data_IF_952149440389
#
_entry.id   IF_952149440389
#
_cell.length_a   1.000
_cell.length_b   1.000
_cell.length_c   1.000
_cell.angle_alpha   90.00
_cell.angle_beta   90.00
_cell.angle_gamma   90.00
#
_symmetry.space_group_name_H-M   'P 1'
#
loop_
_entity.id
_entity.type
_entity.pdbx_description
1 polymer ?
#
# COMPACT_ATOMS: atom_id res chain seq x y z
N UNK A 1 19.00 -13.77 13.29
CA UNK A 1 18.63 -12.51 12.62
C UNK A 1 18.17 -12.01 13.78
N UNK A 2 18.57 -10.93 14.38
CA UNK A 2 18.43 -10.08 15.93
C UNK A 2 16.76 -9.48 16.01
N UNK A 3 15.81 -9.33 16.09
CA UNK A 3 14.39 -9.15 16.27
C UNK A 3 14.75 -7.27 15.55
N UNK A 4 15.13 -6.51 15.77
CA UNK A 4 15.62 -5.17 15.22
C UNK A 4 15.78 -5.38 14.09
N UNK A 5 16.58 -6.43 13.85
CA UNK A 5 17.29 -6.44 12.35
C UNK A 5 16.05 -6.59 11.43
N UNK A 6 15.30 -7.93 11.52
CA UNK A 6 14.61 -8.06 10.56
C UNK A 6 13.22 -6.74 10.78
N UNK A 7 12.47 -6.15 11.78
CA UNK A 7 12.22 -4.96 11.94
C UNK A 7 12.38 -3.83 10.77
N UNK A 8 13.51 -3.68 10.67
CA UNK A 8 14.19 -2.82 9.79
C UNK A 8 14.22 -2.94 8.65
N UNK A 9 14.36 -4.70 8.38
CA UNK A 9 14.10 -5.05 6.69
C UNK A 9 12.73 -5.12 6.55
N UNK A 10 11.91 -5.69 7.13
CA UNK A 10 10.00 -5.68 7.44
C UNK A 10 9.89 -4.30 7.01
N UNK A 11 10.48 -2.80 7.66
CA UNK A 11 9.65 -1.41 7.37
C UNK A 11 10.17 -0.86 6.80
N UNK A 12 11.49 -0.89 6.13
CA UNK A 12 12.44 -0.54 5.48
C UNK A 12 11.27 0.44 4.42
N UNK A 13 11.66 1.69 3.68
CA UNK A 13 10.98 2.61 2.88
C UNK A 13 10.82 1.89 1.62
N UNK A 14 9.75 2.07 0.87
CA UNK A 14 8.92 1.50 -0.45
C UNK A 14 10.17 1.93 -1.36
N UNK A 15 10.42 1.02 -2.06
CA UNK A 15 10.87 1.30 -3.30
C UNK A 15 10.23 2.03 -4.44
N UNK A 16 10.91 2.56 -5.39
CA UNK A 16 9.60 2.86 -6.81
C UNK A 16 9.05 1.52 -7.31
N UNK A 17 9.58 0.54 -7.67
CA UNK A 17 9.22 -0.97 -8.16
C UNK A 17 7.81 -1.34 -7.11
N UNK A 18 8.43 -1.23 -5.91
CA UNK A 18 6.75 -1.99 -5.14
C UNK A 18 5.82 -1.18 -4.71
N UNK A 19 5.95 0.29 -5.13
CA UNK A 19 4.88 1.57 -5.19
C UNK A 19 4.15 1.18 -6.78
N UNK A 20 2.59 0.83 -6.81
CA UNK A 20 2.08 1.01 -7.93
C UNK A 20 1.42 2.01 -7.41
N UNK A 21 0.56 2.72 -8.77
CA UNK A 21 -0.79 3.78 -8.52
C UNK A 21 -1.96 3.69 -9.31
N UNK A 22 -3.14 3.67 -8.41
CA UNK A 22 -4.21 3.45 -9.37
C UNK A 22 -5.44 4.41 -9.12
N UNK A 23 -5.92 4.70 -10.14
CA UNK A 23 -7.22 5.55 -10.33
C UNK A 23 -7.85 5.14 -9.05
N UNK A 24 -8.49 6.43 -8.07
CA UNK A 24 -9.55 6.47 -7.05
C UNK A 24 -10.94 6.99 -7.55
N UNK A 25 -10.63 8.08 -8.53
CA UNK A 25 -11.89 8.76 -9.00
C UNK A 25 -11.56 9.29 -10.42
N UNK A 26 -12.52 9.24 -11.27
CA UNK A 26 -12.39 10.27 -12.86
C UNK A 26 -13.31 10.70 -13.03
N UNK A 27 -14.11 11.71 -12.31
CA UNK A 27 -14.99 12.23 -12.53
C UNK A 27 -14.61 14.28 -12.61
N UNK A 28 -15.37 15.15 -12.83
CA UNK A 28 -15.52 16.60 -13.18
C UNK A 28 -14.38 17.12 -14.04
N UNK A 29 -14.05 16.41 -14.94
CA UNK A 29 -12.33 16.77 -15.80
C UNK A 29 -11.60 16.86 -14.91
N UNK A 30 -11.62 15.75 -13.94
CA UNK A 30 -9.81 15.41 -13.35
C UNK A 30 -10.16 13.80 -12.82
N UNK A 31 -8.88 13.63 -13.12
CA UNK A 31 -9.19 11.81 -12.50
C UNK A 31 -7.58 11.95 -11.27
N UNK A 32 -8.18 11.21 -10.05
CA UNK A 32 -7.14 11.26 -8.76
C UNK A 32 -6.47 9.67 -9.04
N UNK A 33 -5.46 9.37 -8.63
CA UNK A 33 -4.82 8.43 -8.71
C UNK A 33 -4.29 8.44 -6.77
N UNK A 34 -4.27 7.35 -6.46
CA UNK A 34 -3.55 6.85 -5.40
C UNK A 34 -2.59 5.92 -5.08
N UNK A 35 -1.09 6.19 -4.64
CA UNK A 35 0.08 5.14 -4.76
C UNK A 35 -0.87 3.65 -3.72
N UNK A 36 -0.49 2.74 -4.14
CA UNK A 36 -0.43 1.23 -3.34
C UNK A 36 0.42 0.61 -3.59
N UNK A 37 0.49 -0.61 -2.23
CA UNK A 37 2.20 -1.92 -2.87
C UNK A 37 0.70 -3.08 -3.15
N UNK A 38 1.66 -3.90 -4.12
CA UNK A 38 0.29 -5.45 -4.47
C UNK A 38 1.18 -6.24 -3.20
N UNK A 39 -0.19 -6.86 -2.97
CA UNK A 39 0.39 -8.16 -1.57
C UNK A 39 1.13 -8.90 -2.28
N UNK A 40 1.77 -9.56 -3.32
CA UNK A 40 3.05 -9.75 -3.05
C UNK A 40 4.51 -9.06 -2.51
N UNK A 41 4.68 -7.53 -2.96
CA UNK A 41 5.10 -6.97 -2.31
C UNK A 41 5.52 -6.87 -0.48
N UNK A 42 4.05 -7.26 0.18
CA UNK A 42 3.97 -7.76 1.42
C UNK A 42 4.55 -8.98 1.64
N UNK A 43 4.11 -9.97 0.82
CA UNK A 43 4.64 -11.29 0.82
C UNK A 43 6.17 -11.39 1.51
N UNK A 44 6.81 -10.69 -0.05
CA UNK A 44 8.21 -10.80 -0.36
C UNK A 44 9.25 -9.89 1.19
N UNK A 45 8.59 -9.06 1.56
CA UNK A 45 8.99 -8.35 3.21
C UNK A 45 9.03 -8.91 4.03
N UNK A 46 7.84 -9.85 4.07
CA UNK A 46 7.53 -11.10 5.47
C UNK A 46 8.35 -11.90 5.33
N UNK A 47 8.95 -12.57 3.66
CA UNK A 47 9.62 -13.67 3.59
C UNK A 47 11.29 -12.94 3.88
N UNK A 48 11.50 -11.54 3.57
CA UNK A 48 12.84 -11.10 3.31
C UNK A 48 13.68 -10.89 5.02
N UNK A 49 11.90 -10.54 5.88
CA UNK A 49 12.50 -10.24 7.20
C UNK A 49 12.29 -11.44 8.17
N UNK A 50 11.39 -12.88 7.50
CA UNK A 50 11.15 -13.68 8.97
C UNK A 50 11.65 -15.29 8.13
N UNK A 51 11.88 -15.31 7.17
CA UNK A 51 11.34 -16.30 5.98
C UNK A 51 10.31 -16.97 6.01
N UNK A 52 9.91 -17.95 5.14
CA UNK A 52 8.82 -18.35 4.44
C UNK A 52 7.97 -18.90 6.07
N UNK A 53 8.80 -19.47 7.12
CA UNK A 53 8.26 -19.97 8.50
C UNK A 53 7.96 -19.43 9.75
N UNK A 54 8.63 -18.11 9.21
CA UNK A 54 8.68 -17.18 10.34
C UNK A 54 7.15 -16.22 10.25
N UNK A 55 6.45 -16.56 9.47
CA UNK A 55 5.28 -15.35 9.15
C UNK A 55 3.97 -16.55 8.73
N UNK A 56 2.60 -16.22 9.17
CA UNK A 56 1.74 -16.69 8.51
C UNK A 56 0.40 -15.87 8.85
N UNK A 57 -0.32 -16.20 7.95
CA UNK A 57 -1.31 -15.43 7.73
C UNK A 57 -3.07 -16.19 7.08
N UNK A 58 -4.19 -15.84 8.34
CA UNK A 58 -5.37 -16.45 8.03
C UNK A 58 -5.99 -15.63 7.91
N UNK A 59 -6.97 -15.93 7.06
CA UNK A 59 -8.58 -14.92 6.22
C UNK A 59 -9.69 -15.56 7.20
N UNK A 60 -10.41 -14.38 7.72
CA UNK A 60 -11.73 -14.72 7.89
C UNK A 60 -12.97 -14.17 7.58
N UNK A 61 -13.75 -14.26 7.21
CA UNK A 61 -15.30 -13.51 6.70
C UNK A 61 -15.85 -12.65 7.48
N UNK A 62 -16.15 -11.65 7.14
CA UNK A 62 -16.46 -10.53 8.44
C UNK A 62 -17.85 -9.77 7.34
N UNK A 63 -18.45 -9.61 8.36
CA UNK A 63 -19.75 -8.96 8.14
C UNK A 63 -20.19 -7.69 9.28
N UNK A 64 -20.09 -6.33 9.30
CA UNK A 64 -20.16 -5.44 9.74
C UNK A 64 -21.04 -4.57 9.33
N UNK A 65 -22.50 -4.53 10.17
CA UNK A 65 -23.69 -4.14 9.40
C UNK A 65 -24.20 -4.94 8.22
N UNK A 66 -24.63 -4.46 7.00
CA UNK A 66 -24.95 -4.55 5.86
C UNK A 66 -23.35 -4.41 5.08
N UNK A 67 -22.26 -4.37 5.53
CA UNK A 67 -21.00 -4.84 4.84
C UNK A 67 -20.19 -6.31 4.94
N UNK A 68 -20.05 -6.44 3.62
CA UNK A 68 -19.65 -8.01 3.99
C UNK A 68 -17.77 -7.85 3.74
N UNK A 69 -16.54 -8.64 3.99
CA UNK A 69 -15.49 -8.07 3.85
C UNK A 69 -14.59 -9.16 4.96
N UNK A 70 -13.09 -9.49 4.32
CA UNK A 70 -12.41 -10.11 4.44
C UNK A 70 -11.23 -9.50 5.72
N UNK A 71 -11.12 -10.38 7.07
CA UNK A 71 -10.37 -9.58 8.12
C UNK A 71 -9.30 -10.45 7.79
N UNK A 72 -7.56 -10.21 7.69
CA UNK A 72 -6.80 -10.64 7.41
C UNK A 72 -5.66 -10.78 9.14
N UNK A 73 -5.37 -11.66 9.52
CA UNK A 73 -4.68 -11.61 10.58
C UNK A 73 -3.16 -12.26 10.24
N UNK A 74 -2.16 -11.76 10.29
CA UNK A 74 -0.93 -11.78 10.06
C UNK A 74 -0.15 -11.80 11.47
N UNK A 75 0.03 -13.01 11.55
CA UNK A 75 1.13 -13.20 12.85
C UNK A 75 2.26 -13.73 12.69
N UNK A 76 3.35 -13.00 13.62
CA UNK A 76 4.92 -13.19 13.05
C UNK A 76 5.26 -13.62 14.33
N UNK A 77 6.60 -14.75 14.37
CA UNK A 77 7.22 -15.59 15.16
C UNK A 77 8.67 -14.35 15.67
N UNK A 78 8.45 -14.31 16.78
CA UNK A 78 9.17 -12.99 17.07
C UNK A 78 10.63 -13.85 17.43
N UNK A 79 12.25 -13.84 16.68
CA UNK A 79 13.14 -14.25 16.75
C UNK A 79 13.75 -14.63 17.53
N UNK A 80 13.16 -13.98 18.95
CA UNK A 80 14.19 -14.12 20.20
C UNK A 80 13.27 -14.86 21.39
N UNK A 81 12.51 -14.85 21.61
CA UNK A 81 11.33 -15.25 22.54
C UNK A 81 10.70 -16.39 21.83
N UNK A 82 10.48 -17.11 20.46
CA UNK A 82 10.18 -17.85 20.12
C UNK A 82 8.56 -17.46 19.92
N UNK A 83 7.49 -16.62 20.53
CA UNK A 83 6.35 -16.39 20.49
C UNK A 83 5.75 -15.98 19.11
N UNK A 84 4.84 -15.99 18.78
CA UNK A 84 3.83 -15.94 18.01
C UNK A 84 2.56 -14.43 18.08
N UNK A 85 3.52 -13.25 17.84
CA UNK A 85 2.44 -12.28 18.07
C UNK A 85 1.50 -11.68 16.43
N UNK A 86 0.18 -11.51 16.59
CA UNK A 86 -1.24 -11.75 15.72
C UNK A 86 -1.25 -9.99 15.94
N UNK A 87 -1.24 -9.60 14.47
CA UNK A 87 -2.54 -8.11 14.66
C UNK A 87 -3.15 -8.26 12.86
N UNK A 88 -4.31 -7.56 13.51
CA UNK A 88 -5.13 -8.10 12.00
C UNK A 88 -5.63 -6.79 11.41
N UNK A 89 -6.44 -6.68 10.44
CA UNK A 89 -7.20 -5.47 9.66
C UNK A 89 -8.21 -6.20 9.09
N UNK A 90 -9.28 -5.09 8.24
CA UNK A 90 -10.10 -6.03 7.38
C UNK A 90 -10.31 -5.11 5.91
N UNK A 91 -10.78 -5.25 5.09
CA UNK A 91 -11.30 -4.88 4.00
C UNK A 91 -12.58 -5.21 3.18
N UNK A 92 -13.32 -4.74 2.74
CA UNK A 92 -14.74 -4.64 2.04
C UNK A 92 -14.57 -5.25 1.10
N UNK A 93 -15.74 -5.79 -0.02
CA UNK A 93 -15.25 -6.54 -1.49
C UNK A 93 -15.47 -5.19 -2.46
N UNK A 94 -14.36 -5.47 -3.32
CA UNK A 94 -14.12 -4.67 -4.45
C UNK A 94 -14.95 -4.87 -5.35
N UNK A 95 -15.50 -3.37 -6.51
CA UNK A 95 -16.71 -3.92 -7.25
C UNK A 95 -15.86 -4.88 -8.53
N UNK A 96 -14.82 -4.63 -9.12
CA UNK A 96 -14.65 -5.60 -10.22
C UNK A 96 -14.14 -6.99 -9.73
N UNK A 97 -13.49 -7.61 -8.42
CA UNK A 97 -13.33 -8.99 -8.09
C UNK A 97 -13.70 -9.11 -6.14
N UNK A 98 -14.54 -9.24 -6.37
CA UNK A 98 -15.17 -8.70 -4.59
C UNK A 98 -14.38 -9.80 -3.68
N UNK A 99 -14.03 -11.33 -4.40
CA UNK A 99 -13.55 -11.92 -3.27
C UNK A 99 -12.25 -11.64 -3.17
N UNK A 100 -11.51 -11.24 -4.24
CA UNK A 100 -9.89 -11.67 -4.49
C UNK A 100 -9.64 -10.13 -3.59
N UNK A 101 -10.14 -8.92 -4.29
CA UNK A 101 -9.94 -7.47 -4.01
C UNK A 101 -9.83 -7.54 -2.10
N UNK A 102 -11.05 -8.21 -1.58
CA UNK A 102 -10.71 -8.36 -0.49
C UNK A 102 -10.30 -9.14 0.61
N UNK A 103 -10.09 -10.47 -0.27
CA UNK A 103 -8.32 -10.89 0.77
C UNK A 103 -7.01 -10.14 0.69
N UNK A 104 -6.87 -9.05 -0.78
CA UNK A 104 -5.93 -8.81 -0.92
C UNK A 104 -5.72 -6.99 -0.23
N UNK A 105 -7.48 -6.42 0.30
CA UNK A 105 -7.48 -5.37 0.30
C UNK A 105 -6.74 -5.84 1.92
N UNK A 106 -7.34 -6.92 2.93
CA UNK A 106 -7.07 -6.95 4.04
C UNK A 106 -5.74 -7.33 4.51
N UNK A 107 -5.31 -8.10 3.43
CA UNK A 107 -3.54 -8.40 3.67
C UNK A 107 -2.79 -7.21 3.93
N UNK A 108 -3.23 -6.51 2.95
CA UNK A 108 -2.29 -5.54 3.06
C UNK A 108 -2.47 -4.11 4.20
N UNK A 109 -3.81 -4.09 4.49
CA UNK A 109 -4.39 -3.40 5.64
C UNK A 109 -3.55 -4.06 6.93
N UNK A 110 -3.19 -5.30 7.21
CA UNK A 110 -2.75 -5.57 8.36
C UNK A 110 -1.08 -5.79 8.51
N UNK A 111 -0.88 -5.82 7.19
CA UNK A 111 0.40 -5.43 6.89
C UNK A 111 0.54 -4.12 7.69
N UNK A 112 0.22 -3.25 6.94
CA UNK A 112 0.11 -1.63 7.96
C UNK A 112 0.72 -1.81 9.18
N UNK A 113 -0.26 -2.42 10.27
CA UNK A 113 -0.29 -2.92 11.75
C UNK A 113 1.31 -3.39 12.20
N UNK A 114 1.99 -3.94 10.98
CA UNK A 114 3.40 -4.18 11.14
C UNK A 114 4.30 -3.65 10.97
N UNK A 115 3.84 -1.98 10.13
CA UNK A 115 4.83 -1.32 9.33
C UNK A 115 5.32 -1.15 8.13
N UNK A 116 4.42 -2.19 7.51
CA UNK A 116 4.36 -2.18 6.13
C UNK A 116 3.61 -1.55 5.35
N UNK A 117 4.55 -0.19 4.45
CA UNK A 117 4.03 0.35 3.35
C UNK A 117 3.02 1.50 4.37
N UNK A 118 3.44 2.38 5.65
CA UNK A 118 2.76 3.11 6.39
C UNK A 118 3.42 4.17 5.59
N UNK A 119 4.63 4.66 5.13
CA UNK A 119 5.09 5.80 4.48
C UNK A 119 3.63 6.76 3.57
N UNK A 120 2.56 4.79 2.79
CA UNK A 120 2.16 5.63 1.94
C UNK A 120 0.78 6.57 2.34
N UNK A 121 0.45 6.59 3.13
CA UNK A 121 -0.04 7.53 4.15
C UNK A 121 -0.13 9.13 4.47
N UNK A 122 1.28 9.35 3.85
CA UNK A 122 2.18 10.81 3.72
C UNK A 122 2.47 11.04 1.90
N UNK A 123 1.98 10.21 1.44
CA UNK A 123 2.06 10.81 0.04
C UNK A 123 0.95 11.70 -0.10
N UNK A 124 1.42 12.77 -1.47
CA UNK A 124 0.45 13.43 -1.81
C UNK A 124 -0.86 12.81 -2.43
N UNK A 125 -1.82 13.60 -2.42
CA UNK A 125 -2.68 13.67 -3.73
C UNK A 125 -2.31 13.64 -4.83
N UNK A 126 -3.09 12.84 -5.59
CA UNK A 126 -2.41 13.40 -7.30
C UNK A 126 -3.81 13.65 -7.91
N UNK A 127 -3.60 14.33 -8.27
CA UNK A 127 -4.37 15.07 -9.44
C UNK A 127 -4.13 15.14 -10.89
N UNK A 128 -4.60 14.21 -11.87
CA UNK A 128 -4.52 14.80 -12.87
C UNK A 128 -5.10 15.34 -13.54
N UNK A 129 -4.89 16.66 -15.03
CA UNK A 129 -6.44 17.24 -15.23
C UNK A 129 -6.96 16.16 -16.50
N UNK A 130 -8.07 15.60 -16.72
CA UNK A 130 -9.02 15.46 -17.87
C UNK A 130 -9.12 14.27 -17.09
N UNK A 131 -10.02 13.40 -17.70
CA UNK A 131 -10.71 12.24 -17.25
C UNK A 131 -10.24 10.96 -18.01
N UNK A 132 -9.68 10.28 -17.31
CA UNK A 132 -8.96 9.83 -17.68
C UNK A 132 -8.93 8.16 -17.94
N UNK A 133 -8.99 6.98 -18.47
CA UNK A 133 -9.19 6.01 -18.18
C UNK A 133 -7.99 4.83 -17.43
N UNK A 134 -7.05 5.06 -17.98
CA UNK A 134 -5.57 4.52 -17.71
C UNK A 134 -4.98 5.87 -17.40
N UNK A 135 -3.72 5.42 -16.37
CA UNK A 135 -2.37 6.56 -15.64
C UNK A 135 -1.52 7.04 -17.05
N UNK A 136 -1.73 8.21 -17.55
CA UNK A 136 -0.46 8.50 -18.57
C UNK A 136 0.72 8.10 -17.91
N UNK A 137 1.57 7.90 -18.71
CA UNK A 137 2.69 7.20 -18.86
C UNK A 137 3.34 8.63 -18.30
N UNK A 138 3.67 9.58 -18.81
CA UNK A 138 4.26 10.74 -18.43
C UNK A 138 4.50 10.84 -16.59
N UNK A 139 3.14 10.82 -16.58
CA UNK A 139 2.90 11.21 -15.01
C UNK A 139 3.20 10.09 -14.27
N UNK A 140 3.29 8.82 -14.50
CA UNK A 140 4.21 7.49 -14.00
C UNK A 140 5.42 7.80 -13.57
N UNK A 141 6.33 8.43 -14.92
CA UNK A 141 7.32 8.74 -15.01
C UNK A 141 8.08 9.78 -13.95
N UNK A 142 7.04 10.93 -14.45
CA UNK A 142 7.30 11.89 -12.73
C UNK A 142 7.20 11.30 -11.29
N UNK A 143 5.92 10.40 -11.28
CA UNK A 143 5.63 10.05 -9.42
C UNK A 143 7.21 9.09 -9.48
N UNK A 144 7.56 8.32 -10.50
CA UNK A 144 9.04 7.57 -9.37
C UNK A 144 10.20 7.79 -8.45
N UNK A 145 10.17 9.55 -8.90
CA UNK A 145 10.66 10.18 -8.06
C UNK A 145 10.64 10.55 -6.26
N UNK A 146 9.18 9.93 -6.65
CA UNK A 146 8.43 10.42 -5.46
C UNK A 146 8.82 10.03 -3.97
N UNK A 147 9.33 8.15 -4.40
CA UNK A 147 9.57 7.65 -3.07
C UNK A 147 10.98 7.70 -2.54
N UNK A 148 11.76 8.29 -3.56
CA UNK A 148 13.00 8.69 -2.63
C UNK A 148 12.97 10.47 -1.62
N UNK A 149 11.87 10.64 -2.17
CA UNK A 149 11.83 11.90 -1.56
C UNK A 149 10.95 11.68 -0.07
N UNK A 150 10.02 10.88 -0.19
CA UNK A 150 8.83 10.47 1.06
C UNK A 150 10.12 9.63 2.25
N UNK A 151 11.04 8.49 1.78
CA UNK A 151 11.83 7.97 2.38
C UNK A 151 13.53 9.09 2.64
N UNK A 152 12.89 10.39 2.14
CA UNK A 152 14.54 10.98 2.78
C UNK A 152 13.67 12.13 3.44
N UNK A 153 12.49 12.21 4.12
CA UNK A 153 11.36 12.86 5.07
C UNK A 153 11.59 14.47 4.52
N UNK A 154 11.39 14.39 3.58
CA UNK A 154 11.45 16.01 2.24
C UNK A 154 10.01 16.28 2.90
N UNK A 155 9.43 17.76 3.16
CA UNK A 155 7.68 17.96 3.34
C UNK A 155 7.20 18.16 1.76
N UNK A 156 6.06 17.48 1.29
CA UNK A 156 5.46 17.11 0.30
C UNK A 156 4.51 18.11 0.42
N UNK A 157 3.57 18.62 -0.66
CA UNK A 157 2.25 19.40 -0.59
C UNK A 157 1.38 18.21 0.29
N UNK A 158 0.77 18.34 0.12
CA UNK A 158 -0.71 17.70 0.49
C UNK A 158 -1.27 17.20 -0.64
N UNK A 159 -1.03 18.24 -2.52
CA UNK A 159 -1.95 18.05 -3.90
C UNK A 159 -1.15 18.30 -4.51
N UNK A 160 -0.45 17.21 -5.68
CA UNK A 160 0.39 17.49 -6.54
C UNK A 160 -0.59 17.65 -7.63
N UNK A 161 -0.98 18.61 -8.95
CA UNK A 161 -1.66 18.82 -10.11
C UNK A 161 -0.88 18.74 -11.25
N UNK A 162 -1.21 17.57 -11.97
CA UNK A 162 -0.46 17.29 -13.21
C UNK A 162 -1.55 17.33 -14.49
N UNK A 163 -0.94 18.07 -15.60
CA UNK A 163 -1.74 17.75 -16.74
C UNK A 163 -1.10 16.10 -17.24
N UNK A 164 -1.81 15.56 -18.42
CA UNK A 164 -1.32 14.47 -19.32
C UNK A 164 0.40 13.90 -19.23
N UNK A 165 0.96 15.28 -19.42
CA UNK A 165 2.30 15.41 -19.84
C UNK A 165 3.38 15.18 -18.36
N UNK A 166 2.75 14.95 -17.54
CA UNK A 166 3.54 14.88 -16.34
C UNK A 166 3.77 16.24 -15.46
N UNK A 167 3.49 17.25 -16.06
CA UNK A 167 4.10 18.63 -15.66
C UNK A 167 3.14 19.18 -14.70
N UNK A 168 3.54 19.95 -13.52
CA UNK A 168 3.14 20.56 -12.72
C UNK A 168 2.03 21.95 -12.96
N UNK A 169 0.52 21.82 -12.76
CA UNK A 169 -0.40 22.69 -12.84
C UNK A 169 -0.70 23.91 -12.04
N UNK A 170 -0.59 25.13 -11.83
CA UNK A 170 -0.40 25.88 -11.22
C UNK A 170 -2.05 26.33 -11.40
N UNK A 171 -2.83 25.99 -10.05
CA UNK A 171 -4.27 26.31 -10.10
C UNK A 171 -5.09 27.78 -10.55
#
# INVERSE_FOLDING_TARGET
MQAQEALARLTRPLSAEEIEWKIISSKGGTTTIAPFIDARAVMSRLDEAFGPFGWQVRYTPAQVGNEHGVIAAIAIKNPETGEWIEKQDGAGATDMEPFKGGISGALKRAAVAWGIGRELYRYPRILIEGEHRYIPKAVLERLSKLPEAVAQGKPLPEVIRLNERGESVKR
#
